data_IF_230888284149
#
_entry.id   IF_230888284149
#
_cell.length_a   1.000
_cell.length_b   1.000
_cell.length_c   1.000
_cell.angle_alpha   90.00
_cell.angle_beta   90.00
_cell.angle_gamma   90.00
#
_symmetry.space_group_name_H-M   'P 1'
#
loop_
_entity.id
_entity.type
_entity.pdbx_description
1 polymer ?
#
# COMPACT_ATOMS: atom_id res chain seq x y z
N UNK A 1 5.55 17.70 49.23
CA UNK A 1 5.67 17.14 47.89
C UNK A 1 6.60 15.68 47.89
N UNK A 2 5.53 15.30 48.27
CA UNK A 2 6.49 13.74 48.11
C UNK A 2 7.13 13.41 47.04
N UNK A 3 8.64 13.23 47.21
CA UNK A 3 9.60 12.79 46.19
C UNK A 3 9.16 11.84 44.84
N UNK A 4 9.08 12.49 43.55
CA UNK A 4 8.78 11.40 42.84
C UNK A 4 9.15 10.30 42.91
N UNK A 5 8.62 9.54 43.07
CA UNK A 5 9.03 7.98 42.69
C UNK A 5 9.69 7.75 40.96
N UNK A 6 11.18 7.51 40.95
CA UNK A 6 11.72 7.19 39.92
C UNK A 6 11.25 5.85 39.64
N UNK A 7 10.32 6.13 38.61
CA UNK A 7 9.40 4.80 37.68
C UNK A 7 9.81 3.73 38.05
N UNK A 8 8.58 2.93 38.29
CA UNK A 8 8.80 1.27 38.35
C UNK A 8 9.75 0.81 37.37
N UNK A 9 10.17 1.25 35.97
CA UNK A 9 11.02 0.18 34.94
C UNK A 9 12.57 -0.17 35.85
N UNK A 10 12.14 -1.32 35.91
CA UNK A 10 13.48 -1.93 35.97
C UNK A 10 14.37 -2.10 34.95
N UNK A 11 15.64 -1.72 35.22
CA UNK A 11 16.59 -1.58 34.38
C UNK A 11 17.60 -3.13 33.48
N UNK A 12 17.55 -2.90 32.03
CA UNK A 12 17.49 -3.76 31.29
C UNK A 12 19.21 -3.42 31.08
N UNK A 13 19.84 -4.93 30.73
CA UNK A 13 21.49 -4.57 29.99
C UNK A 13 21.45 -5.47 29.01
N UNK A 14 22.36 -5.11 27.93
CA UNK A 14 22.29 -6.51 26.62
C UNK A 14 23.12 -5.59 25.76
N UNK A 15 24.48 -6.91 25.89
CA UNK A 15 25.69 -6.81 25.20
C UNK A 15 25.32 -6.71 23.35
N UNK A 16 26.13 -5.59 22.88
CA UNK A 16 25.87 -5.51 21.45
C UNK A 16 27.38 -5.41 20.45
N UNK A 17 27.69 -6.23 19.30
CA UNK A 17 29.02 -6.58 18.91
C UNK A 17 29.14 -5.02 18.34
N UNK A 18 30.06 -4.71 17.61
CA UNK A 18 30.56 -3.19 17.51
C UNK A 18 29.89 -2.91 15.96
N UNK A 19 29.65 -4.13 15.39
CA UNK A 19 28.77 -3.75 14.31
C UNK A 19 27.01 -3.29 14.43
N UNK A 20 26.45 -4.07 15.66
CA UNK A 20 25.06 -3.21 15.83
C UNK A 20 25.31 -2.23 17.02
N UNK A 21 26.37 -2.20 17.64
CA UNK A 21 26.67 -0.66 18.26
C UNK A 21 26.51 0.53 17.27
N UNK A 22 27.35 -0.13 16.04
CA UNK A 22 27.18 0.81 15.46
C UNK A 22 26.21 1.31 14.34
N UNK A 23 25.24 0.15 14.03
CA UNK A 23 23.75 0.73 13.86
C UNK A 23 22.78 1.17 14.54
N UNK A 24 22.97 0.62 16.11
CA UNK A 24 22.37 1.61 16.46
C UNK A 24 22.86 3.01 17.16
N UNK A 25 24.03 3.84 16.93
CA UNK A 25 24.36 4.86 17.21
C UNK A 25 23.72 5.41 15.68
N UNK A 26 23.92 4.97 14.45
CA UNK A 26 23.61 5.48 12.98
C UNK A 26 21.82 5.81 13.07
N UNK A 27 20.87 4.77 13.72
CA UNK A 27 20.21 4.76 13.92
C UNK A 27 19.90 6.16 14.97
N UNK A 28 19.82 6.38 16.22
CA UNK A 28 20.34 7.40 17.11
C UNK A 28 20.18 8.49 16.57
N UNK A 29 21.31 8.52 15.73
CA UNK A 29 21.41 10.13 14.57
C UNK A 29 20.40 10.32 14.04
N UNK A 30 19.90 9.31 13.19
CA UNK A 30 18.64 9.48 12.23
C UNK A 30 17.41 10.28 12.74
N UNK A 31 17.21 9.10 13.34
CA UNK A 31 16.10 9.50 14.47
C UNK A 31 15.95 10.38 15.14
N UNK A 32 17.23 11.24 15.65
CA UNK A 32 17.18 12.44 16.38
C UNK A 32 16.91 11.76 17.95
N UNK A 33 17.24 10.55 18.08
CA UNK A 33 16.46 10.00 19.53
C UNK A 33 17.42 9.49 20.80
N UNK A 34 17.30 9.18 21.52
CA UNK A 34 18.30 8.34 22.88
C UNK A 34 18.76 6.78 22.18
N UNK A 35 20.15 6.10 22.22
CA UNK A 35 19.99 4.80 22.13
C UNK A 35 18.52 3.52 22.39
N UNK A 36 18.53 4.47 24.31
CA UNK A 36 17.84 3.73 25.14
C UNK A 36 16.22 4.13 24.15
N UNK A 37 15.65 5.00 23.81
CA UNK A 37 14.46 5.34 22.70
C UNK A 37 14.42 4.33 21.61
N UNK A 38 15.44 4.24 20.73
CA UNK A 38 15.70 3.42 19.57
C UNK A 38 15.32 2.08 19.58
N UNK A 39 15.87 1.64 20.97
CA UNK A 39 16.27 0.12 21.63
C UNK A 39 14.28 -0.44 22.16
N UNK A 40 13.81 0.86 22.91
CA UNK A 40 12.07 0.84 22.89
C UNK A 40 11.48 0.41 21.98
N UNK A 41 11.45 1.32 20.54
CA UNK A 41 10.85 1.56 19.79
C UNK A 41 10.96 0.32 18.81
N UNK A 42 12.14 -0.31 18.76
CA UNK A 42 12.13 -1.30 18.28
C UNK A 42 11.62 -2.79 19.06
N UNK A 43 11.61 -2.71 20.67
CA UNK A 43 10.82 -3.74 20.75
C UNK A 43 9.58 -3.50 20.34
N UNK A 44 8.74 -2.44 20.44
CA UNK A 44 7.40 -2.07 20.19
C UNK A 44 6.94 -2.54 19.04
N UNK A 45 8.01 -2.17 18.21
CA UNK A 45 8.09 -2.96 16.60
C UNK A 45 7.91 -4.55 16.64
N UNK A 46 8.89 -5.01 17.62
CA UNK A 46 8.95 -6.99 17.25
C UNK A 46 7.63 -7.38 18.08
N UNK A 47 7.23 -6.36 19.32
CA UNK A 47 5.85 -6.86 19.68
C UNK A 47 4.50 -6.56 18.64
N UNK A 48 4.75 -6.24 17.79
CA UNK A 48 3.49 -5.39 16.38
C UNK A 48 3.84 -6.62 15.39
N UNK A 49 4.95 -6.96 15.06
CA UNK A 49 5.21 -7.91 13.85
C UNK A 49 5.04 -10.21 14.68
N UNK A 50 5.10 -9.46 16.03
CA UNK A 50 4.48 -10.93 16.57
C UNK A 50 2.75 -11.26 16.77
N UNK A 51 1.68 -10.13 16.71
CA UNK A 51 0.58 -9.83 16.75
C UNK A 51 0.03 -10.89 15.84
N UNK A 52 -1.39 -10.36 15.82
CA UNK A 52 -2.63 -11.33 15.38
C UNK A 52 -1.89 -11.19 13.57
N UNK A 53 -2.16 -11.79 12.77
CA UNK A 53 -1.69 -11.79 11.49
C UNK A 53 -2.72 -10.79 10.71
N UNK A 54 -3.55 -10.79 11.49
CA UNK A 54 -4.80 -9.44 10.79
C UNK A 54 -3.96 -7.67 11.11
N UNK A 55 -3.31 -7.52 11.72
CA UNK A 55 -2.84 -6.15 12.51
C UNK A 55 -1.38 -6.07 11.35
N UNK A 56 -0.90 -7.01 10.97
CA UNK A 56 0.43 -6.82 10.08
C UNK A 56 0.61 -6.15 8.96
N UNK A 57 1.56 -4.58 9.05
CA UNK A 57 1.69 -4.04 7.80
C UNK A 57 1.71 -4.59 6.66
N UNK A 58 2.49 -5.47 6.40
CA UNK A 58 2.66 -6.35 4.89
C UNK A 58 1.14 -7.24 4.70
N UNK A 59 0.87 -7.65 5.74
CA UNK A 59 -0.39 -8.54 5.69
C UNK A 59 -1.88 -7.86 5.66
N UNK A 60 -1.95 -6.41 5.77
CA UNK A 60 -2.26 -5.63 5.23
C UNK A 60 -2.56 -5.20 4.29
N UNK A 61 -0.83 -4.98 3.64
CA UNK A 61 -0.81 -4.69 2.02
C UNK A 61 -1.67 -6.21 0.87
N UNK A 62 -1.96 -7.14 1.15
CA UNK A 62 -2.11 -8.51 1.13
C UNK A 62 -3.63 -8.48 0.78
N UNK A 63 -4.34 -8.17 2.14
CA UNK A 63 -5.26 -8.11 2.62
C UNK A 63 -6.49 -6.88 1.99
N UNK A 64 -5.42 -5.83 1.75
CA UNK A 64 -5.84 -4.24 0.58
C UNK A 64 -7.04 -5.05 -0.64
N UNK A 65 -6.39 -6.37 -0.89
CA UNK A 65 -6.89 -6.97 -1.95
C UNK A 65 -8.18 -7.83 -1.85
N UNK A 66 -8.55 -7.89 -0.14
CA UNK A 66 -9.25 -8.78 0.84
C UNK A 66 -10.49 -8.15 0.95
N UNK A 67 -10.52 -7.02 0.71
CA UNK A 67 -12.14 -6.50 0.95
C UNK A 67 -12.77 -6.56 -0.51
N UNK A 68 -12.67 -8.45 -1.14
CA UNK A 68 -13.72 -8.63 -0.97
C UNK A 68 -15.17 -8.50 -0.82
N UNK A 69 -15.25 -7.35 -1.38
CA UNK A 69 -16.42 -6.67 -2.39
C UNK A 69 -16.22 -7.86 -4.05
N UNK A 70 -16.86 -8.29 -3.96
CA UNK A 70 -16.78 -8.58 -5.48
C UNK A 70 -16.84 -7.36 -5.91
N UNK A 71 -15.67 -6.91 -7.15
CA UNK A 71 -15.87 -5.96 -8.21
C UNK A 71 -17.13 -6.62 -8.65
N UNK A 72 -18.06 -5.79 -8.53
CA UNK A 72 -19.61 -6.38 -9.31
C UNK A 72 -19.44 -6.69 -10.58
N UNK A 73 -18.22 -7.86 -10.84
CA UNK A 73 -18.02 -8.21 -12.52
C UNK A 73 -19.49 -8.31 -12.87
N UNK A 74 -20.15 -7.93 -14.04
CA UNK A 74 -21.26 -8.45 -14.79
C UNK A 74 -21.79 -9.73 -15.03
N UNK A 75 -19.90 -10.25 -15.33
CA UNK A 75 -20.21 -12.05 -15.14
C UNK A 75 -20.68 -13.07 -14.62
N UNK A 76 -20.61 -12.11 -12.77
CA UNK A 76 -20.55 -13.08 -11.96
C UNK A 76 -19.19 -14.15 -11.60
N UNK A 77 -18.31 -13.90 -12.45
CA UNK A 77 -17.02 -14.91 -12.00
C UNK A 77 -16.35 -14.51 -11.37
N UNK A 78 -15.44 -15.50 -10.27
CA UNK A 78 -14.96 -15.08 -9.29
C UNK A 78 -13.32 -15.40 -10.00
N UNK A 79 -12.61 -13.84 -10.59
CA UNK A 79 -11.02 -13.84 -11.51
C UNK A 79 -10.18 -14.48 -10.66
N UNK A 80 -9.99 -15.16 -9.48
CA UNK A 80 -8.99 -15.84 -8.69
C UNK A 80 -9.20 -17.38 -9.20
N UNK A 81 -10.69 -17.67 -9.60
CA UNK A 81 -10.72 -19.28 -9.75
C UNK A 81 -10.92 -19.37 -11.19
N UNK A 82 -11.50 -18.32 -11.73
CA UNK A 82 -11.84 -18.80 -13.08
C UNK A 82 -11.22 -17.63 -14.13
N UNK A 83 -9.86 -17.55 -13.43
CA UNK A 83 -9.10 -16.19 -14.34
C UNK A 83 -8.97 -16.15 -15.92
N UNK A 84 -8.77 -17.18 -16.52
CA UNK A 84 -8.60 -17.47 -18.09
C UNK A 84 -10.17 -16.76 -18.55
N UNK A 85 -11.22 -17.64 -17.89
CA UNK A 85 -12.54 -17.36 -18.83
C UNK A 85 -13.22 -16.07 -18.59
N UNK A 86 -12.57 -15.01 -17.21
CA UNK A 86 -12.46 -13.69 -17.04
C UNK A 86 -12.07 -12.91 -18.70
N UNK A 87 -10.27 -13.16 -18.74
CA UNK A 87 -9.91 -12.48 -19.49
C UNK A 87 -10.07 -12.72 -20.73
N UNK A 88 -10.95 -13.96 -21.06
CA UNK A 88 -11.71 -13.86 -22.16
C UNK A 88 -12.75 -13.25 -22.73
N UNK A 89 -13.56 -12.82 -21.68
CA UNK A 89 -15.08 -12.22 -21.49
C UNK A 89 -14.73 -11.06 -21.87
N UNK A 90 -13.06 -10.68 -20.69
CA UNK A 90 -13.21 -8.72 -21.31
C UNK A 90 -12.34 -8.52 -22.31
N UNK A 91 -11.48 -9.64 -22.97
CA UNK A 91 -10.91 -9.46 -24.55
C UNK A 91 -12.29 -9.31 -25.18
N UNK A 92 -13.02 -9.86 -25.48
CA UNK A 92 -14.39 -10.16 -26.36
C UNK A 92 -15.21 -9.16 -26.35
N UNK A 93 -15.59 -8.28 -25.31
CA UNK A 93 -16.10 -6.86 -24.98
C UNK A 93 -15.38 -5.93 -25.50
N UNK A 94 -13.67 -5.81 -25.34
CA UNK A 94 -12.81 -4.83 -25.90
C UNK A 94 -12.98 -4.60 -27.46
N UNK A 95 -13.25 -5.41 -28.12
CA UNK A 95 -13.60 -5.85 -29.33
C UNK A 95 -14.46 -5.05 -30.27
N UNK A 96 -16.00 -5.46 -29.43
CA UNK A 96 -17.21 -4.57 -29.88
C UNK A 96 -17.26 -3.45 -29.17
N UNK A 97 -16.82 -2.88 -28.50
CA UNK A 97 -16.28 -1.79 -28.00
C UNK A 97 -15.82 -0.73 -28.87
N UNK A 98 -14.66 -1.28 -29.77
CA UNK A 98 -14.08 -0.49 -30.25
C UNK A 98 -14.26 -0.20 -32.03
N UNK A 99 -15.48 -0.92 -32.01
CA UNK A 99 -15.77 -1.14 -33.60
C UNK A 99 -17.33 -0.05 -33.68
N UNK A 100 -17.87 0.51 -32.36
CA UNK A 100 -18.44 2.10 -32.18
C UNK A 100 -17.89 3.28 -32.31
N UNK A 101 -16.61 4.18 -32.73
CA UNK A 101 -16.84 4.97 -33.27
C UNK A 101 -16.92 5.31 -34.55
N UNK A 102 -17.63 6.60 -34.96
CA UNK A 102 -18.17 6.77 -36.03
C UNK A 102 -17.12 7.78 -36.42
N UNK A 103 -16.47 7.11 -37.90
CA UNK A 103 -14.62 7.76 -38.48
C UNK A 103 -15.15 9.43 -38.78
N UNK A 104 -15.33 10.25 -38.23
CA UNK A 104 -15.17 11.88 -38.23
C UNK A 104 -15.25 11.81 -39.64
N UNK A 105 -16.16 12.19 -40.79
CA UNK A 105 -15.35 13.24 -41.59
C UNK A 105 -15.00 14.24 -41.56
N UNK A 106 -13.88 15.03 -42.39
CA UNK A 106 -13.49 15.88 -42.24
C UNK A 106 -14.23 17.24 -43.10
N UNK A 107 -14.71 17.98 -41.87
CA UNK A 107 -15.61 18.91 -42.31
C UNK A 107 -14.83 19.76 -43.65
N UNK A 108 -15.53 20.13 -44.51
CA UNK A 108 -15.46 20.99 -45.62
C UNK A 108 -15.17 22.27 -46.03
N UNK A 109 -14.72 23.27 -45.61
CA UNK A 109 -14.70 24.73 -45.40
C UNK A 109 -15.34 25.43 -46.21
N UNK A 110 -16.46 26.01 -45.41
CA UNK A 110 -17.67 26.76 -46.33
C UNK A 110 -17.07 28.17 -47.01
N UNK A 111 -17.38 28.14 -48.31
CA UNK A 111 -17.88 28.89 -49.37
C UNK A 111 -17.79 30.43 -48.98
N UNK A 112 -17.40 31.46 -48.44
CA UNK A 112 -17.67 32.73 -48.31
C UNK A 112 -18.53 33.29 -49.53
N UNK A 113 -19.45 33.02 -49.50
CA UNK A 113 -20.12 34.38 -50.62
C UNK A 113 -19.95 35.57 -50.29
N UNK A 114 -19.53 37.04 -50.50
CA UNK A 114 -19.08 38.36 -50.09
C UNK A 114 -20.59 39.06 -50.97
N UNK A 115 -20.16 39.68 -50.20
CA UNK A 115 -21.75 40.98 -50.21
C UNK A 115 -20.77 42.69 -50.48
N UNK A 116 -21.34 43.08 -51.48
CA UNK A 116 -21.92 44.17 -52.73
C UNK A 116 -22.31 43.81 -53.34
#
# INVERSE_FOLDING_TARGET
MPPRRVSEASPVQVYLGPEEQARLAELAEHLKATKSEVLRRGLLALERELGDPRDHPALRLIGMIKDGAPYPDPSGLDPARDHDRYLADMEERSWHTSRTLPRAEPDKPGRRRRAR
#
